data_IF_605567690198
#
_entry.id   IF_605567690198
#
_cell.length_a   1.000
_cell.length_b   1.000
_cell.length_c   1.000
_cell.angle_alpha   90.00
_cell.angle_beta   90.00
_cell.angle_gamma   90.00
#
_symmetry.space_group_name_H-M   'P 1'
#
loop_
_entity.id
_entity.type
_entity.pdbx_description
1 polymer ?
#
# COMPACT_ATOMS: atom_id res chain seq x y z
N UNK A 1 -4.28 5.78 8.29
CA UNK A 1 -3.23 4.23 8.46
C UNK A 1 -3.91 2.91 9.24
N UNK A 2 -4.16 3.38 10.58
CA UNK A 2 -5.60 2.00 11.22
C UNK A 2 -6.44 1.58 11.39
N UNK A 3 -7.28 2.21 10.36
CA UNK A 3 -8.69 2.27 10.19
C UNK A 3 -8.96 1.41 8.85
N UNK A 4 -8.00 1.92 7.78
CA UNK A 4 -7.48 0.88 6.39
C UNK A 4 -7.45 -0.15 6.62
N UNK A 5 -6.14 -0.21 7.51
CA UNK A 5 -5.89 -1.64 7.80
C UNK A 5 -6.98 -2.52 8.43
N UNK A 6 -7.53 -2.07 9.12
CA UNK A 6 -8.52 -2.64 10.41
C UNK A 6 -9.90 -3.12 9.19
N UNK A 7 -10.12 -2.31 8.21
CA UNK A 7 -11.68 -2.69 7.39
C UNK A 7 -10.72 -3.94 6.45
N UNK A 8 -9.46 -3.45 5.76
CA UNK A 8 -8.98 -4.76 5.06
C UNK A 8 -8.70 -5.61 5.61
N UNK A 9 -7.85 -5.80 7.02
CA UNK A 9 -7.30 -7.20 7.08
C UNK A 9 -8.51 -8.05 7.44
N UNK A 10 -9.99 -7.19 7.93
CA UNK A 10 -11.07 -8.09 8.42
C UNK A 10 -11.51 -8.87 7.59
N UNK A 11 -11.75 -7.67 6.29
CA UNK A 11 -12.19 -8.30 4.92
C UNK A 11 -11.34 -9.69 4.81
N UNK A 12 -10.10 -9.88 4.39
CA UNK A 12 -8.95 -10.81 3.91
C UNK A 12 -9.35 -11.79 5.05
N UNK A 13 -9.62 -11.81 6.23
CA UNK A 13 -10.06 -12.51 7.15
C UNK A 13 -11.47 -13.92 6.89
N UNK A 14 -12.38 -13.02 5.76
CA UNK A 14 -13.22 -14.01 5.62
C UNK A 14 -13.15 -14.68 4.45
N UNK A 15 -13.50 -15.79 4.91
CA UNK A 15 -13.57 -17.18 3.61
C UNK A 15 -13.92 -16.42 2.15
N UNK A 16 -15.06 -15.75 2.06
CA UNK A 16 -15.69 -14.87 1.25
C UNK A 16 -15.66 -13.44 1.07
N UNK A 17 -14.42 -13.09 1.26
CA UNK A 17 -13.57 -11.68 1.06
C UNK A 17 -13.63 -11.63 -0.24
N UNK A 18 -13.16 -9.93 -0.47
CA UNK A 18 -13.04 -9.40 -1.11
C UNK A 18 -11.49 -9.46 -1.54
N UNK A 19 -10.64 -9.18 -0.62
CA UNK A 19 -9.26 -9.05 -0.63
C UNK A 19 -8.43 -10.74 -0.55
N UNK A 20 -7.58 -11.01 -0.84
CA UNK A 20 -6.25 -11.88 -0.25
C UNK A 20 -5.28 -11.33 -0.15
N UNK A 21 -5.02 -11.36 0.96
CA UNK A 21 -3.95 -9.70 1.88
C UNK A 21 -3.52 -10.67 3.10
N UNK A 22 -2.43 -11.99 2.71
CA UNK A 22 -2.10 -12.09 4.22
C UNK A 22 -0.72 -11.18 4.78
N UNK A 23 -0.70 -10.10 4.18
CA UNK A 23 0.30 -8.76 4.73
C UNK A 23 -0.37 -8.42 5.89
N UNK A 24 -1.44 -8.18 5.64
CA UNK A 24 -2.37 -6.91 6.12
C UNK A 24 -2.89 -7.73 7.45
N UNK A 25 -3.30 -8.87 7.28
CA UNK A 25 -3.96 -9.84 8.33
C UNK A 25 -2.63 -9.86 9.83
N UNK A 26 -1.39 -10.07 8.84
CA UNK A 26 0.19 -9.97 10.06
C UNK A 26 0.15 -9.47 10.55
N UNK A 27 0.31 -8.08 10.05
CA UNK A 27 0.30 -6.91 10.54
C UNK A 27 -0.92 -6.49 11.56
N UNK A 28 -1.81 -6.67 11.22
CA UNK A 28 -2.78 -6.14 11.67
C UNK A 28 -2.52 -7.08 13.19
N UNK A 29 -2.79 -8.34 12.79
CA UNK A 29 -2.75 -9.07 14.56
C UNK A 29 -1.13 -8.80 15.23
N UNK A 30 -0.06 -8.12 14.54
CA UNK A 30 1.07 -7.77 15.44
C UNK A 30 1.05 -6.70 16.00
N UNK A 31 -0.08 -5.87 15.70
CA UNK A 31 -0.09 -4.72 16.52
C UNK A 31 -1.49 -4.64 17.34
N UNK A 32 -1.38 -4.34 18.99
CA UNK A 32 -2.06 -4.56 19.85
C UNK A 32 -2.73 -3.36 20.07
N UNK A 33 -3.85 -3.13 19.52
CA UNK A 33 -4.76 -1.81 19.30
C UNK A 33 -5.96 -2.08 19.55
N UNK A 34 -6.61 -0.96 20.36
CA UNK A 34 -8.12 -1.43 20.29
C UNK A 34 -8.95 -0.90 19.27
N UNK A 35 -8.99 -1.58 17.68
CA UNK A 35 -9.61 -1.18 16.30
C UNK A 35 -11.00 -1.37 16.70
N UNK A 36 -11.99 -2.24 17.44
CA UNK A 36 -13.58 -2.25 17.57
C UNK A 36 -13.82 -1.05 18.69
N UNK A 37 -12.94 -0.58 19.74
CA UNK A 37 -13.50 0.72 20.38
C UNK A 37 -13.20 1.92 19.57
N UNK A 38 -12.20 1.81 18.80
CA UNK A 38 -11.75 3.10 17.91
C UNK A 38 -12.04 3.45 16.47
N UNK A 39 -12.70 2.38 16.32
CA UNK A 39 -13.31 2.42 14.54
C UNK A 39 -14.83 1.93 14.20
N UNK A 40 -15.41 1.20 15.53
CA UNK A 40 -16.10 0.25 15.50
C UNK A 40 -15.94 -1.09 14.53
N UNK A 41 -17.19 -1.54 14.01
CA UNK A 41 -17.45 -2.80 13.48
C UNK A 41 -16.54 -2.26 11.85
N UNK A 42 -15.45 -3.11 11.63
CA UNK A 42 -15.17 -3.16 10.38
C UNK A 42 -16.22 -3.68 9.00
N UNK A 43 -15.62 -2.77 7.72
CA UNK A 43 -16.78 -2.39 6.63
C UNK A 43 -16.19 -2.89 5.41
N UNK A 44 -16.74 -3.45 4.37
CA UNK A 44 -15.60 -3.56 2.88
C UNK A 44 -15.03 -2.40 2.46
N UNK A 45 -15.37 -1.00 2.48
CA UNK A 45 -15.16 -0.32 1.74
C UNK A 45 -14.26 -0.21 1.15
N UNK A 46 -13.08 -0.48 2.73
CA UNK A 46 -11.13 -0.09 2.08
C UNK A 46 -11.12 -1.54 1.46
N UNK A 47 -11.31 -2.68 1.53
CA UNK A 47 -11.07 -4.35 0.52
C UNK A 47 -11.46 -4.23 -0.74
N UNK A 48 -12.60 -3.67 -1.43
CA UNK A 48 -13.10 -3.25 -2.50
C UNK A 48 -12.55 -2.18 -2.67
N UNK A 49 -12.00 -0.92 -1.83
CA UNK A 49 -11.17 0.34 -3.14
C UNK A 49 -10.01 -0.63 -3.24
N UNK A 50 -9.01 -0.91 -2.31
CA UNK A 50 -7.64 -1.39 -2.35
C UNK A 50 -7.79 -2.80 -3.44
N UNK A 51 -8.77 -3.62 -4.25
CA UNK A 51 -8.99 -4.24 -5.06
C UNK A 51 -9.03 -3.55 -6.61
N UNK A 52 -9.81 -2.57 -6.67
CA UNK A 52 -9.93 -1.91 -7.68
C UNK A 52 -8.86 -0.91 -7.92
N UNK A 53 -7.96 -0.52 -7.06
CA UNK A 53 -6.52 -0.84 -7.08
C UNK A 53 -5.39 -1.45 -8.11
N UNK A 54 -5.50 -2.45 -7.75
CA UNK A 54 -4.82 -3.31 -7.82
C UNK A 54 -5.33 -3.85 -9.28
N UNK A 55 -7.14 -4.49 -9.85
CA UNK A 55 -7.95 -4.35 -10.99
C UNK A 55 -6.98 -3.45 -11.91
N UNK A 56 -6.84 -1.93 -11.51
CA UNK A 56 -6.74 -1.02 -12.52
C UNK A 56 -4.94 -1.41 -12.43
N UNK A 57 -3.95 -1.50 -11.62
CA UNK A 57 -2.66 -1.21 -11.73
C UNK A 57 -2.32 -2.73 -12.74
N UNK A 58 -2.55 -3.71 -12.33
CA UNK A 58 -2.62 -4.77 -13.31
C UNK A 58 -2.22 -4.92 -15.08
N UNK A 59 -3.38 -4.37 -15.42
CA UNK A 59 -2.96 -3.90 -16.84
C UNK A 59 -1.67 -3.00 -17.57
N UNK A 60 -1.56 -2.22 -16.41
CA UNK A 60 -0.80 -1.17 -16.69
C UNK A 60 0.56 -1.82 -16.63
N UNK A 61 1.13 -2.44 -15.39
CA UNK A 61 1.96 -3.55 -15.35
C UNK A 61 2.05 -3.99 -16.53
N UNK A 62 1.73 -5.29 -17.07
CA UNK A 62 1.69 -6.04 -18.19
C UNK A 62 2.22 -4.81 -19.09
N UNK A 63 1.46 -3.94 -19.29
CA UNK A 63 2.20 -2.75 -20.42
C UNK A 63 3.44 -1.91 -20.05
N UNK A 64 3.91 -1.81 -19.18
CA UNK A 64 5.26 -1.24 -18.86
C UNK A 64 5.92 -2.17 -17.67
N UNK A 65 6.46 -3.37 -18.53
CA UNK A 65 7.34 -4.04 -17.33
C UNK A 65 8.83 -3.08 -17.01
N UNK A 66 8.89 -3.20 -15.58
CA UNK A 66 9.92 -2.69 -14.92
C UNK A 66 9.77 -1.62 -14.65
N UNK A 67 8.14 -0.84 -15.21
CA UNK A 67 7.74 0.58 -14.66
C UNK A 67 7.87 0.96 -13.04
N UNK A 68 7.78 2.15 -12.80
CA UNK A 68 7.66 2.64 -11.33
C UNK A 68 6.41 3.05 -10.81
N UNK A 69 6.01 2.36 -9.88
CA UNK A 69 5.11 2.71 -9.00
C UNK A 69 4.98 3.40 -7.98
N UNK A 70 4.39 5.08 -8.05
CA UNK A 70 4.25 6.02 -6.66
C UNK A 70 3.24 5.36 -5.98
N UNK A 71 3.05 5.29 -4.67
CA UNK A 71 2.39 5.61 -3.89
C UNK A 71 2.64 6.28 -2.81
N UNK A 72 1.23 7.47 -3.07
CA UNK A 72 1.23 8.18 -1.91
C UNK A 72 0.77 8.44 -1.14
N UNK A 73 1.24 8.67 0.57
CA UNK A 73 0.49 8.62 1.69
C UNK A 73 0.53 7.21 1.73
N UNK A 74 1.72 6.28 1.56
CA UNK A 74 1.52 4.39 1.64
C UNK A 74 1.16 3.75 2.91
N UNK A 75 1.23 4.56 4.50
CA UNK A 75 1.22 4.11 5.47
C UNK A 75 1.11 2.25 5.62
N UNK A 76 0.30 1.44 5.78
CA UNK A 76 0.62 0.28 5.69
C UNK A 76 0.04 -0.56 4.65
N UNK A 77 -0.14 0.46 3.19
CA UNK A 77 -0.77 -0.50 2.49
C UNK A 77 0.08 -1.82 1.72
N UNK A 78 -0.36 -2.73 1.45
CA UNK A 78 0.26 -3.51 0.90
C UNK A 78 0.18 -4.35 -0.80
N UNK A 79 -0.41 -3.14 -1.53
CA UNK A 79 -0.41 -3.27 -3.17
C UNK A 79 1.09 -3.89 -3.67
N UNK A 80 2.02 -3.32 -3.27
CA UNK A 80 3.42 -3.88 -3.86
C UNK A 80 3.17 -5.66 -3.72
N UNK A 81 2.66 -5.75 -2.53
CA UNK A 81 2.79 -7.08 -2.07
C UNK A 81 1.72 -8.24 -2.90
N UNK A 82 0.78 -7.54 -2.79
CA UNK A 82 -0.01 -8.40 -3.97
C UNK A 82 0.08 -8.07 -5.63
N UNK A 83 0.55 -7.08 -6.14
CA UNK A 83 0.71 -6.81 -7.36
C UNK A 83 2.45 -6.69 -8.05
N UNK A 84 3.14 -7.50 -7.32
CA UNK A 84 4.35 -7.79 -7.69
C UNK A 84 4.37 -8.61 -8.54
N UNK A 85 4.72 -8.06 -9.81
CA UNK A 85 5.28 -9.14 -11.25
C UNK A 85 6.38 -9.30 -11.03
N UNK A 86 7.66 -9.33 -10.58
CA UNK A 86 8.57 -9.39 -9.98
C UNK A 86 9.76 -8.66 -11.03
N UNK A 87 9.20 -7.82 -11.43
CA UNK A 87 9.93 -6.52 -12.65
C UNK A 87 10.00 -5.32 -12.05
N UNK A 88 8.56 -5.05 -11.29
CA UNK A 88 7.83 -3.74 -11.24
C UNK A 88 8.57 -3.07 -9.91
N UNK A 89 9.10 -1.54 -10.27
CA UNK A 89 9.62 -0.78 -9.15
C UNK A 89 8.54 -0.06 -8.28
N UNK A 90 9.06 0.00 -6.91
CA UNK A 90 8.06 0.82 -6.42
C UNK A 90 8.72 1.54 -5.14
N UNK A 91 8.05 3.43 -5.31
CA UNK A 91 8.32 4.31 -4.52
C UNK A 91 7.26 4.48 -3.70
N UNK A 92 7.34 4.11 -2.10
CA UNK A 92 6.47 4.36 -0.82
C UNK A 92 6.75 5.79 -0.45
N UNK A 93 6.04 6.62 -0.64
CA UNK A 93 5.91 8.13 -0.05
C UNK A 93 5.19 8.59 0.78
N UNK A 94 5.49 8.97 2.10
CA UNK A 94 4.87 9.11 3.05
C UNK A 94 5.42 9.90 4.42
N UNK A 95 5.31 10.77 4.79
CA UNK A 95 5.91 11.35 5.99
C UNK A 95 6.59 10.20 6.90
N UNK A 96 7.85 10.84 7.28
CA UNK A 96 8.80 10.09 7.99
C UNK A 96 8.41 9.38 9.13
N UNK A 97 7.60 9.88 10.12
CA UNK A 97 7.12 9.14 10.85
C UNK A 97 5.85 7.69 10.58
N UNK A 98 5.26 7.82 9.41
CA UNK A 98 4.37 6.56 8.67
C UNK A 98 5.35 5.93 8.04
N UNK A 99 6.58 6.19 7.67
CA UNK A 99 7.62 5.30 7.21
C UNK A 99 8.28 4.51 8.26
N UNK A 100 8.45 5.06 9.57
CA UNK A 100 9.21 4.89 10.83
C UNK A 100 8.56 3.29 11.26
N UNK A 101 7.01 3.95 10.94
CA UNK A 101 5.98 2.99 11.88
C UNK A 101 5.82 1.37 10.32
N UNK A 102 5.67 1.90 8.93
CA UNK A 102 5.77 0.74 7.89
C UNK A 102 7.10 -0.13 8.11
N UNK A 103 8.33 0.53 8.02
CA UNK A 103 9.43 -0.21 7.89
C UNK A 103 9.56 -1.30 9.09
N UNK A 104 8.98 -1.68 10.45
CA UNK A 104 8.49 -2.63 11.19
C UNK A 104 7.90 -3.91 10.97
N UNK A 105 7.33 -3.17 9.52
CA UNK A 105 6.18 -4.28 9.12
C UNK A 105 6.52 -4.85 8.12
N UNK A 106 6.65 -3.52 7.04
CA UNK A 106 7.03 -4.08 5.52
C UNK A 106 8.17 -3.49 5.36
N UNK A 107 9.47 -4.09 5.21
CA UNK A 107 10.96 -4.06 5.15
C UNK A 107 11.10 -3.40 3.80
N UNK A 108 12.04 -2.23 3.44
CA UNK A 108 12.40 -1.94 2.05
C UNK A 108 13.32 -2.92 1.50
N UNK A 109 12.93 -2.84 -0.12
CA UNK A 109 13.65 -3.90 -1.06
C UNK A 109 14.46 -3.32 -2.12
N UNK A 110 15.21 -4.06 -3.10
CA UNK A 110 15.59 -2.71 -3.96
C UNK A 110 14.84 -2.40 -4.96
N UNK A 111 13.75 -3.38 -4.99
CA UNK A 111 12.58 -2.41 -6.10
C UNK A 111 11.67 -1.66 -5.38
N UNK A 112 11.44 -1.73 -3.81
CA UNK A 112 10.03 -1.34 -3.02
C UNK A 112 10.78 -0.39 -1.76
N UNK A 113 11.43 1.28 -2.59
CA UNK A 113 11.92 2.06 -1.85
C UNK A 113 11.06 2.70 -1.13
N UNK A 114 11.37 3.14 0.53
CA UNK A 114 10.98 4.47 0.98
C UNK A 114 11.13 5.54 1.29
N UNK A 115 10.36 6.67 1.46
CA UNK A 115 10.68 8.08 1.02
C UNK A 115 10.03 8.87 2.25
N UNK A 116 10.32 8.82 3.32
CA UNK A 116 10.13 9.73 4.00
C UNK A 116 10.08 11.25 3.45
N UNK A 117 8.78 12.01 3.26
CA UNK A 117 8.51 13.10 2.57
C UNK A 117 6.91 12.88 2.85
N UNK A 118 6.35 14.48 2.89
CA UNK A 118 5.47 14.84 2.73
C UNK A 118 4.63 14.53 1.13
N UNK A 119 3.54 14.37 1.09
CA UNK A 119 3.36 14.26 -0.35
C UNK A 119 2.98 15.52 -1.21
N UNK A 120 2.81 16.79 0.02
CA UNK A 120 2.87 17.97 -0.59
C UNK A 120 3.90 18.89 -1.02
N UNK A 121 5.43 17.72 -0.42
CA UNK A 121 6.74 18.39 -0.68
C UNK A 121 6.96 17.80 -1.95
N UNK A 122 7.25 18.77 -3.14
CA UNK A 122 6.86 17.66 -4.30
C UNK A 122 8.33 17.57 -4.53
N UNK A 123 9.74 17.66 -4.03
CA UNK A 123 10.82 16.81 -4.25
C UNK A 123 11.07 15.39 -4.11
N UNK A 124 9.70 15.13 -3.65
CA UNK A 124 9.91 13.33 -4.15
C UNK A 124 9.56 13.29 -5.73
N UNK A 125 9.33 14.11 -6.68
CA UNK A 125 9.25 13.90 -7.57
C UNK A 125 10.83 14.07 -8.28
N UNK A 126 11.83 14.58 -7.68
CA UNK A 126 13.00 14.17 -8.06
C UNK A 126 13.66 12.76 -7.56
N UNK A 127 13.19 11.91 -7.03
CA UNK A 127 12.86 10.36 -7.21
C UNK A 127 12.45 9.63 -8.25
N UNK A 128 11.88 10.26 -9.13
CA UNK A 128 11.12 9.49 -9.74
C UNK A 128 11.97 9.56 -11.24
N UNK A 129 12.16 7.80 -11.67
CA UNK A 129 12.72 7.50 -12.56
C UNK A 129 11.64 6.88 -13.61
N UNK A 130 11.16 7.93 -14.73
CA UNK A 130 10.05 7.80 -15.79
C UNK A 130 10.42 6.94 -16.92
N UNK A 131 11.76 6.68 -17.40
CA UNK A 131 12.24 6.00 -18.18
C UNK A 131 11.28 4.96 -19.03
N UNK A 132 10.87 4.31 -17.99
CA UNK A 132 9.82 2.84 -17.93
C UNK A 132 8.23 3.08 -17.62
N UNK A 133 8.16 4.20 -17.63
CA UNK A 133 6.61 4.55 -17.64
C UNK A 133 6.18 4.61 -16.02
N UNK A 134 5.38 5.53 -14.99
CA UNK A 134 4.55 5.93 -14.53
C UNK A 134 3.87 5.81 -14.17
N UNK A 135 3.47 4.83 -13.14
CA UNK A 135 2.16 5.13 -11.92
C UNK A 135 2.17 5.88 -10.68
N UNK A 136 0.81 6.61 -10.67
CA UNK A 136 0.74 7.39 -9.60
C UNK A 136 -0.30 6.89 -8.23
N UNK A 137 -0.18 6.31 -7.70
CA UNK A 137 -1.36 5.83 -6.75
C UNK A 137 -1.93 6.63 -5.44
N UNK A 138 -3.09 7.05 -5.19
CA UNK A 138 -3.26 8.18 -4.02
C UNK A 138 -4.60 7.11 -3.55
N UNK A 139 -4.27 6.45 -2.54
CA UNK A 139 -5.83 5.82 -1.93
C UNK A 139 -6.75 6.26 -0.98
N UNK A 140 -5.49 7.09 0.20
CA UNK A 140 -6.46 7.60 1.07
C UNK A 140 -5.82 9.05 1.39
N UNK A 141 -5.26 9.89 0.73
CA UNK A 141 -4.53 11.13 0.62
C UNK A 141 -5.21 12.02 1.36
#
# INVERSE_FOLDING_TARGET
MLWTLHNRASDALRPDGLLRDPDAIRIYQAIDYDYRGRFGKPDGSHALRSRLFDDTLRPWLAAHPGGLVVELACGLETQYRRCDDGQVRWLCVDVPEAIAIRERFLPASERCRHLGRSALDLSWLDEVDSDRGVFITAQGL
#
